data_IF_541760680006
#
_entry.id   IF_541760680006
#
_cell.length_a   1.000
_cell.length_b   1.000
_cell.length_c   1.000
_cell.angle_alpha   90.00
_cell.angle_beta   90.00
_cell.angle_gamma   90.00
#
_symmetry.space_group_name_H-M   'P 1'
#
loop_
_entity.id
_entity.type
_entity.pdbx_description
1 polymer ?
#
# COMPACT_ATOMS: atom_id res chain seq x y z
N UNK A 1 -6.51 -8.37 -4.46
CA UNK A 1 -6.13 -7.69 -5.93
C UNK A 1 -5.50 -6.29 -5.42
N UNK A 2 -4.23 -6.32 -5.40
CA UNK A 2 -3.35 -4.64 -4.32
C UNK A 2 -3.39 -3.97 -5.41
N UNK A 3 -3.07 -2.57 -5.06
CA UNK A 3 -2.82 -1.64 -6.17
C UNK A 3 -1.49 -1.07 -5.88
N UNK A 4 -0.35 -1.05 -6.85
CA UNK A 4 0.67 -0.01 -7.00
C UNK A 4 0.44 1.25 -7.91
N UNK A 5 0.66 2.15 -6.61
CA UNK A 5 0.83 3.72 -7.52
C UNK A 5 2.15 4.16 -7.98
N UNK A 6 2.20 4.41 -9.49
CA UNK A 6 3.36 4.69 -9.86
C UNK A 6 3.47 6.37 -10.31
N UNK A 7 4.00 7.54 -8.85
CA UNK A 7 3.48 8.49 -10.02
C UNK A 7 4.95 9.30 -10.38
N UNK A 8 4.27 9.83 -11.46
CA UNK A 8 5.88 10.32 -12.39
C UNK A 8 5.62 11.66 -12.01
N UNK A 9 4.96 12.47 -11.29
CA UNK A 9 5.45 14.03 -10.47
C UNK A 9 3.94 14.22 -9.19
N UNK A 10 4.10 14.64 -8.60
CA UNK A 10 3.71 15.31 -7.29
C UNK A 10 2.27 16.25 -7.93
N UNK A 11 2.82 17.20 -8.69
CA UNK A 11 1.90 18.37 -8.91
C UNK A 11 0.42 17.76 -9.53
N UNK A 12 0.62 16.14 -10.13
CA UNK A 12 -0.70 15.80 -10.80
C UNK A 12 -1.67 15.30 -9.89
N UNK A 13 -1.59 15.46 -8.89
CA UNK A 13 -2.61 15.50 -7.91
C UNK A 13 -2.55 16.19 -6.63
N UNK A 14 -2.46 17.85 -7.45
CA UNK A 14 -2.89 18.88 -6.81
C UNK A 14 -3.64 19.70 -8.15
N UNK A 15 -4.89 19.13 -8.28
CA UNK A 15 -6.13 19.57 -9.19
C UNK A 15 -6.70 20.53 -8.95
N UNK A 16 -6.36 21.56 -8.55
CA UNK A 16 -7.18 23.19 -8.59
C UNK A 16 -7.95 23.04 -6.96
N UNK A 17 -7.43 22.44 -6.05
CA UNK A 17 -7.94 22.26 -4.92
C UNK A 17 -9.86 21.93 -4.65
N UNK A 18 -9.99 21.63 -5.40
CA UNK A 18 -11.84 20.91 -5.20
C UNK A 18 -12.43 19.59 -5.40
N UNK A 19 -11.03 18.45 -5.59
CA UNK A 19 -11.26 17.06 -4.19
C UNK A 19 -10.19 16.46 -3.46
N UNK A 20 -10.26 16.82 -2.15
CA UNK A 20 -9.38 16.65 -1.17
C UNK A 20 -8.64 15.71 -1.23
N UNK A 21 -7.38 16.12 -1.04
CA UNK A 21 -6.19 14.36 -1.15
C UNK A 21 -6.52 13.87 -0.27
N UNK A 22 -6.72 14.43 1.02
CA UNK A 22 -7.77 13.61 2.07
C UNK A 22 -8.53 12.43 1.74
N UNK A 23 -9.56 12.78 0.64
CA UNK A 23 -11.01 12.05 0.01
C UNK A 23 -10.37 10.84 -0.62
N UNK A 24 -9.21 10.93 -0.98
CA UNK A 24 -8.30 10.24 -1.94
C UNK A 24 -7.75 8.64 -1.20
N UNK A 25 -7.28 9.15 0.19
CA UNK A 25 -6.85 8.54 0.90
C UNK A 25 -7.99 7.94 1.84
N UNK A 26 -8.60 8.31 2.21
CA UNK A 26 -10.15 7.63 3.18
C UNK A 26 -10.76 6.72 1.88
N UNK A 27 -10.71 6.79 1.09
CA UNK A 27 -10.74 5.69 -0.32
C UNK A 27 -10.33 4.57 -0.35
N UNK A 28 -9.08 4.96 -0.20
CA UNK A 28 -7.56 4.28 -0.13
C UNK A 28 -8.02 2.99 1.11
N UNK A 29 -7.76 3.57 2.33
CA UNK A 29 -8.16 2.88 3.38
C UNK A 29 -9.24 1.97 3.29
N UNK A 30 -10.43 2.94 3.34
CA UNK A 30 -11.95 2.02 3.06
C UNK A 30 -11.51 0.76 2.53
N UNK A 31 -10.91 0.65 1.46
CA UNK A 31 -11.27 -0.27 0.42
C UNK A 31 -10.42 -1.76 1.03
N UNK A 32 -9.39 -1.84 2.16
CA UNK A 32 -9.38 -2.40 2.75
C UNK A 32 -7.83 -3.12 2.33
N UNK A 33 -7.67 -2.78 1.18
CA UNK A 33 -6.86 -3.45 0.27
C UNK A 33 -5.30 -3.07 0.57
N UNK A 34 -3.93 -3.46 0.59
CA UNK A 34 -2.94 -2.77 1.38
C UNK A 34 -2.75 -1.90 0.23
N UNK A 35 -2.21 -1.38 0.28
CA UNK A 35 -1.07 0.27 -0.87
C UNK A 35 -0.16 1.40 -0.89
N UNK A 36 0.97 0.60 -1.62
CA UNK A 36 1.97 1.01 -1.67
C UNK A 36 2.16 2.51 -2.84
N UNK A 37 2.82 2.65 -2.25
CA UNK A 37 3.37 4.14 -3.10
C UNK A 37 4.97 4.21 -3.54
N UNK A 38 4.90 3.94 -4.86
CA UNK A 38 6.19 4.60 -5.40
C UNK A 38 6.27 5.93 -5.98
N UNK A 39 7.15 6.68 -5.50
CA UNK A 39 7.40 8.20 -5.78
C UNK A 39 9.01 8.36 -6.47
N UNK A 40 9.20 8.53 -7.65
CA UNK A 40 10.56 8.66 -8.33
C UNK A 40 10.55 10.28 -8.89
N UNK A 41 11.77 10.64 -8.49
CA UNK A 41 11.68 12.12 -9.60
C UNK A 41 13.00 12.93 -8.94
N UNK A 42 12.62 14.35 -8.96
CA UNK A 42 12.84 15.28 -8.02
C UNK A 42 13.32 15.37 -6.75
N UNK A 43 14.61 15.35 -6.11
CA UNK A 43 14.50 14.77 -4.70
C UNK A 43 14.17 15.66 -3.62
N UNK A 44 13.96 17.00 -3.43
CA UNK A 44 13.35 17.65 -2.95
C UNK A 44 11.75 17.40 -2.96
N UNK A 45 11.41 17.25 -4.19
CA UNK A 45 9.53 16.96 -4.66
C UNK A 45 9.68 15.29 -3.57
N UNK A 46 10.40 14.09 -4.05
CA UNK A 46 9.96 13.12 -3.47
C UNK A 46 9.60 12.88 -2.02
N UNK A 47 11.01 13.80 -1.54
CA UNK A 47 10.97 14.08 -0.22
C UNK A 47 9.54 14.76 0.59
N UNK A 48 8.81 15.79 -0.14
CA UNK A 48 8.19 16.43 0.08
C UNK A 48 6.67 15.50 0.04
N UNK A 49 6.21 14.81 -1.08
CA UNK A 49 5.43 13.99 -1.60
C UNK A 49 5.20 12.66 0.04
N UNK A 50 6.77 12.15 0.03
CA UNK A 50 7.06 11.27 0.70
C UNK A 50 6.36 11.54 2.41
N UNK A 51 7.13 12.47 2.56
CA UNK A 51 6.45 13.00 4.20
C UNK A 51 4.90 13.08 4.17
N UNK A 52 4.05 13.29 3.13
CA UNK A 52 2.87 13.50 2.98
C UNK A 52 2.09 12.23 2.95
N UNK A 53 2.69 11.59 2.58
CA UNK A 53 1.71 9.97 2.07
C UNK A 53 2.23 9.08 3.57
N UNK A 54 3.31 9.08 3.85
CA UNK A 54 4.03 8.31 5.00
C UNK A 54 3.13 8.68 6.36
N UNK A 55 2.82 10.23 6.33
CA UNK A 55 1.97 11.10 7.38
C UNK A 55 0.67 10.61 7.40
N UNK A 56 0.01 10.19 6.02
CA UNK A 56 -0.93 9.46 5.91
C UNK A 56 -1.24 8.05 6.74
N UNK A 57 -0.14 7.42 6.81
CA UNK A 57 0.03 6.18 6.94
C UNK A 57 0.19 5.07 5.78
N UNK A 58 0.63 5.69 4.59
CA UNK A 58 0.61 4.64 3.95
C UNK A 58 2.16 4.73 3.23
N UNK A 59 2.73 3.53 3.17
CA UNK A 59 4.83 3.35 2.66
C UNK A 59 4.75 3.50 1.78
N UNK A 60 5.59 4.45 1.91
CA UNK A 60 6.37 4.93 0.56
C UNK A 60 7.49 4.77 -0.38
N UNK A 61 7.85 4.33 -1.26
CA UNK A 61 9.13 3.70 -1.90
C UNK A 61 9.80 4.79 -3.16
N UNK A 62 11.35 4.55 -2.86
CA UNK A 62 12.07 5.18 -3.69
C UNK A 62 11.97 4.94 -5.57
N UNK A 63 11.89 3.52 -5.62
CA UNK A 63 11.95 2.60 -6.65
C UNK A 63 10.84 1.59 -6.77
N UNK A 64 10.45 1.85 -7.69
CA UNK A 64 9.19 0.98 -8.28
C UNK A 64 9.91 -0.60 -7.66
N UNK A 65 10.77 -1.15 -8.24
CA UNK A 65 11.32 -2.50 -7.97
C UNK A 65 11.45 -2.89 -6.39
N UNK A 66 11.84 -2.14 -5.49
CA UNK A 66 11.05 -2.06 -4.10
C UNK A 66 10.05 -1.96 -3.73
N UNK A 67 9.02 -1.35 -4.23
CA UNK A 67 7.49 -1.61 -4.23
C UNK A 67 6.88 -2.34 -4.38
N UNK A 68 7.04 -3.23 -6.01
CA UNK A 68 6.88 -4.76 -6.09
C UNK A 68 7.21 -5.46 -5.34
N UNK A 69 8.71 -5.62 -5.01
CA UNK A 69 9.23 -7.42 -3.93
C UNK A 69 8.07 -6.60 -2.99
N UNK A 70 8.17 -5.71 -2.16
CA UNK A 70 7.45 -5.90 -0.66
C UNK A 70 5.90 -6.30 -1.40
N UNK A 71 5.61 -5.76 -2.42
CA UNK A 71 3.78 -6.18 -2.75
C UNK A 71 3.82 -8.02 -2.58
N UNK A 72 4.72 -8.32 -3.54
CA UNK A 72 4.76 -9.97 -3.55
C UNK A 72 5.13 -10.75 -2.65
N UNK A 73 5.81 -9.95 -1.65
CA UNK A 73 5.95 -10.73 0.27
C UNK A 73 4.74 -10.48 0.69
N UNK A 74 4.06 -9.18 0.96
CA UNK A 74 2.53 -9.39 0.84
C UNK A 74 1.75 -10.13 0.54
N UNK A 75 1.75 -10.47 -0.73
CA UNK A 75 0.97 -11.53 -0.78
C UNK A 75 1.11 -12.69 -0.57
N UNK A 76 2.68 -13.23 -0.34
CA UNK A 76 2.83 -14.57 -0.09
C UNK A 76 2.51 -14.46 1.47
N UNK A 77 2.77 -13.76 2.32
CA UNK A 77 2.46 -13.40 3.76
C UNK A 77 0.72 -13.77 3.85
N UNK A 78 0.14 -13.15 3.14
CA UNK A 78 -1.31 -13.12 3.11
C UNK A 78 -1.90 -14.59 2.62
N UNK A 79 -1.48 -15.08 1.57
CA UNK A 79 -1.80 -16.62 1.25
C UNK A 79 -0.99 -17.64 2.21
N UNK A 80 -0.02 -17.75 3.20
CA UNK A 80 0.42 -18.12 4.10
C UNK A 80 -0.65 -18.21 5.43
N UNK A 81 -1.19 -17.18 5.48
CA UNK A 81 -1.80 -17.02 7.14
C UNK A 81 -2.60 -17.72 6.67
N UNK A 82 -3.21 -17.60 5.38
CA UNK A 82 -4.66 -17.66 5.19
C UNK A 82 -4.52 -19.70 5.24
N UNK A 83 -3.97 -20.07 4.47
CA UNK A 83 -3.47 -21.56 5.25
C UNK A 83 -3.56 -22.10 6.24
N UNK A 84 -2.88 -21.19 6.90
CA UNK A 84 -2.30 -22.32 8.28
C UNK A 84 -3.73 -21.50 9.53
N UNK A 85 -4.79 -20.72 9.51
CA UNK A 85 -5.36 -19.97 9.97
C UNK A 85 -6.77 -21.33 9.22
N UNK A 86 -7.03 -22.32 8.17
CA UNK A 86 -7.36 -22.90 7.31
C UNK A 86 -7.22 -24.99 8.27
N UNK A 87 -6.37 -24.52 8.95
CA UNK A 87 -6.33 -26.19 9.91
C UNK A 87 -6.89 -25.99 10.96
N UNK A 88 -8.05 -26.58 11.03
CA UNK A 88 -8.89 -26.76 12.37
C UNK A 88 -7.85 -27.42 12.66
N UNK A 89 -7.25 -27.97 14.16
CA UNK A 89 -6.84 -29.07 14.55
C UNK A 89 -8.29 -29.49 14.99
N UNK A 90 -8.35 -30.59 14.25
CA UNK A 90 -9.11 -31.60 14.13
C UNK A 90 -8.71 -32.51 15.78
N UNK A 91 -9.37 -32.02 16.83
CA UNK A 91 -9.35 -32.63 17.94
C UNK A 91 -9.61 -34.55 17.71
N UNK A 92 -8.58 -35.17 17.67
CA UNK A 92 -8.69 -36.43 17.63
C UNK A 92 -8.63 -36.47 18.99
N UNK A 93 -10.05 -37.14 19.50
CA UNK A 93 -10.77 -37.62 20.68
C UNK A 93 -12.28 -38.43 20.22
N UNK A 94 -11.79 -39.58 19.42
CA UNK A 94 -12.79 -40.77 20.30
C UNK A 94 -12.46 -41.41 21.26
N UNK A 95 -13.73 -41.69 22.25
CA UNK A 95 -13.28 -42.92 22.56
C UNK A 95 -13.86 -42.30 23.99
#
# INVERSE_FOLDING_TARGET
MVSLFAMPGWKTYTPDGSTELAEVFDLLRASGKPVLFCVEGNEELVREARTKIEGEGFPVYSQVTRAVSVLSYLNRYAHFVRRVSVSPIRRAAGG
#
